data_IF_223011462578
#
_entry.id   IF_223011462578
#
_cell.length_a   1.000
_cell.length_b   1.000
_cell.length_c   1.000
_cell.angle_alpha   90.00
_cell.angle_beta   90.00
_cell.angle_gamma   90.00
#
_symmetry.space_group_name_H-M   'P 1'
#
loop_
_entity.id
_entity.type
_entity.pdbx_description
1 polymer ?
#
# COMPACT_ATOMS: atom_id res chain seq x y z
N UNK A 1 -17.79 -26.36 12.80
CA UNK A 1 -16.69 -26.44 12.34
C UNK A 1 -15.64 -25.31 12.04
N UNK A 2 -14.55 -25.32 11.89
CA UNK A 2 -13.70 -23.86 11.49
C UNK A 2 -13.64 -23.79 9.93
N UNK A 3 -14.30 -23.15 9.10
CA UNK A 3 -13.45 -23.16 8.00
C UNK A 3 -12.14 -23.19 7.45
N UNK A 4 -11.43 -23.99 7.48
CA UNK A 4 -10.14 -24.38 6.76
C UNK A 4 -10.01 -23.16 5.73
N UNK A 5 -10.12 -21.71 6.08
CA UNK A 5 -9.57 -20.94 4.69
C UNK A 5 -8.09 -20.64 4.38
N UNK A 6 -7.14 -21.76 3.33
CA UNK A 6 -6.25 -21.65 2.90
C UNK A 6 -5.88 -20.06 3.18
N UNK A 7 -4.71 -19.72 3.61
CA UNK A 7 -4.36 -18.18 3.26
C UNK A 7 -3.79 -17.85 1.77
N UNK A 8 -4.87 -17.16 1.37
CA UNK A 8 -4.03 -16.05 -0.07
C UNK A 8 -3.90 -14.68 0.72
N UNK A 9 -2.62 -14.37 -0.12
CA UNK A 9 -2.42 -13.25 0.15
C UNK A 9 -1.97 -12.31 -1.09
N UNK A 10 -2.40 -10.99 -1.63
CA UNK A 10 -2.09 -10.26 -2.70
C UNK A 10 -0.89 -8.98 -1.85
N UNK A 11 0.46 -9.37 -2.66
CA UNK A 11 1.17 -8.25 -2.03
C UNK A 11 1.27 -7.29 -3.38
N UNK A 12 1.08 -5.79 -2.90
CA UNK A 12 1.33 -5.10 -4.05
C UNK A 12 2.52 -4.30 -4.06
N UNK A 13 3.45 -3.94 -4.55
CA UNK A 13 4.20 -3.05 -5.29
C UNK A 13 3.96 -1.83 -6.20
N UNK A 14 3.69 -1.07 -5.11
CA UNK A 14 2.64 -0.16 -6.09
C UNK A 14 3.88 0.72 -6.70
N UNK A 15 3.73 0.79 -8.06
CA UNK A 15 4.32 2.48 -8.97
C UNK A 15 3.49 3.54 -8.71
N UNK A 16 4.71 4.62 -8.31
CA UNK A 16 4.62 5.89 -8.21
C UNK A 16 3.95 6.82 -9.40
N UNK A 17 4.11 6.16 -10.28
CA UNK A 17 3.53 6.58 -11.97
C UNK A 17 2.92 5.74 -12.69
N UNK A 18 1.62 6.27 -13.09
CA UNK A 18 1.11 5.17 -14.63
C UNK A 18 2.01 4.69 -15.68
N UNK A 19 3.49 5.15 -15.90
CA UNK A 19 4.22 5.39 -16.96
C UNK A 19 4.75 3.43 -16.14
N UNK A 20 4.67 3.35 -14.89
CA UNK A 20 5.69 2.47 -14.58
C UNK A 20 4.67 1.39 -14.02
N UNK A 21 5.03 0.19 -14.17
CA UNK A 21 4.22 -1.46 -14.12
C UNK A 21 4.07 -1.42 -12.69
N UNK A 22 2.94 -2.09 -11.52
CA UNK A 22 3.31 -2.04 -10.31
C UNK A 22 3.28 -3.46 -10.41
N UNK A 23 3.83 -3.98 -9.16
CA UNK A 23 4.14 -5.43 -9.07
C UNK A 23 2.73 -6.05 -8.51
N UNK A 24 2.41 -7.38 -8.66
CA UNK A 24 1.51 -8.30 -7.93
C UNK A 24 1.75 -9.65 -7.80
N UNK A 25 2.34 -9.71 -6.53
CA UNK A 25 2.25 -11.51 -6.11
C UNK A 25 1.22 -11.65 -4.92
N UNK A 26 0.62 -12.93 -5.73
CA UNK A 26 -0.27 -13.71 -5.61
C UNK A 26 0.18 -14.78 -4.81
N UNK A 27 0.31 -15.00 -3.64
CA UNK A 27 0.56 -16.10 -2.40
C UNK A 27 -0.37 -17.11 -1.98
N UNK A 28 -0.39 -18.29 -2.42
CA UNK A 28 -0.97 -19.53 -1.93
C UNK A 28 -0.09 -20.30 -1.13
N UNK A 29 -0.25 -20.54 -0.26
CA UNK A 29 0.72 -21.56 0.92
C UNK A 29 2.43 -21.09 1.22
N UNK A 30 3.15 -21.66 0.07
CA UNK A 30 4.27 -21.50 -0.22
C UNK A 30 4.51 -21.13 -1.58
N UNK A 31 3.47 -21.30 -2.92
CA UNK A 31 3.30 -20.62 -3.79
C UNK A 31 3.18 -19.36 -4.24
N UNK A 32 3.79 -18.62 -5.02
CA UNK A 32 3.72 -17.97 -5.62
C UNK A 32 4.23 -17.54 -6.96
N UNK A 33 2.36 -16.71 -7.35
CA UNK A 33 2.62 -16.15 -8.84
C UNK A 33 2.71 -14.82 -9.01
N UNK A 34 3.68 -14.14 -9.94
CA UNK A 34 3.82 -12.60 -10.00
C UNK A 34 3.26 -12.00 -11.46
N UNK A 35 2.69 -10.82 -11.70
CA UNK A 35 2.00 -10.43 -12.38
C UNK A 35 2.60 -8.97 -12.71
N UNK A 36 2.37 -7.85 -13.74
CA UNK A 36 2.20 -6.52 -13.55
C UNK A 36 1.25 -6.30 -13.98
N UNK A 37 0.42 -5.39 -13.89
CA UNK A 37 -0.55 -3.95 -13.75
C UNK A 37 -0.02 -2.95 -13.94
N UNK A 38 -0.48 -1.98 -14.34
CA UNK A 38 -0.30 0.04 -14.88
C UNK A 38 -1.53 0.81 -13.97
N UNK A 39 -2.88 -0.16 -14.36
CA UNK A 39 -4.23 1.18 -13.80
C UNK A 39 -4.60 0.57 -12.24
N UNK A 40 -5.05 1.26 -11.69
CA UNK A 40 -5.86 0.96 -10.52
C UNK A 40 -6.94 -0.11 -10.68
N UNK A 41 -7.37 0.29 -11.87
CA UNK A 41 -8.52 -0.93 -11.83
C UNK A 41 -8.53 -2.30 -12.17
N UNK A 42 -6.86 -2.39 -13.32
CA UNK A 42 -6.34 -3.71 -13.18
C UNK A 42 -6.33 -4.37 -11.79
N UNK A 43 -5.60 -3.50 -11.09
CA UNK A 43 -5.48 -3.81 -9.44
C UNK A 43 -6.67 -4.50 -8.68
N UNK A 44 -7.51 -4.00 -9.08
CA UNK A 44 -8.78 -3.70 -8.23
C UNK A 44 -9.69 -5.15 -9.05
N UNK A 45 -9.44 -5.66 -9.62
CA UNK A 45 -10.09 -6.94 -10.71
C UNK A 45 -9.46 -8.01 -10.76
N UNK A 46 -7.86 -8.29 -10.51
CA UNK A 46 -7.18 -9.33 -10.20
C UNK A 46 -7.48 -9.66 -8.31
N UNK A 47 -7.57 -8.26 -7.80
CA UNK A 47 -8.02 -8.87 -5.95
C UNK A 47 -8.98 -9.24 -6.24
N UNK A 48 -10.41 -8.51 -6.78
CA UNK A 48 -11.73 -8.98 -6.61
C UNK A 48 -11.69 -10.49 -7.00
N UNK A 49 -11.03 -11.20 -8.24
CA UNK A 49 -11.20 -12.40 -9.01
C UNK A 49 -10.30 -13.48 -7.86
N UNK A 50 -9.24 -12.92 -7.18
CA UNK A 50 -8.42 -13.78 -5.89
C UNK A 50 -9.29 -13.98 -4.97
N UNK A 51 -9.95 -12.91 -4.37
CA UNK A 51 -10.25 -12.74 -3.38
C UNK A 51 -9.26 -13.33 -2.48
N UNK A 52 -8.65 -12.69 -2.00
CA UNK A 52 -7.23 -12.77 -1.11
C UNK A 52 -7.88 -12.21 0.60
N UNK A 53 -7.15 -13.11 1.06
CA UNK A 53 -7.67 -12.95 2.80
C UNK A 53 -6.93 -11.57 3.12
N UNK A 54 -5.73 -11.03 2.70
CA UNK A 54 -4.74 -10.05 2.88
C UNK A 54 -3.90 -9.46 2.10
N UNK A 55 -3.82 -8.21 1.91
CA UNK A 55 -3.47 -7.03 1.16
C UNK A 55 -2.36 -6.51 0.84
N UNK A 56 -1.16 -6.70 1.14
CA UNK A 56 -0.14 -6.10 1.78
C UNK A 56 0.08 -5.09 0.54
N UNK A 57 0.62 -3.61 0.56
CA UNK A 57 0.86 -2.90 -0.20
C UNK A 57 2.12 -2.31 0.51
N UNK A 58 2.70 -2.19 -0.72
CA UNK A 58 4.41 -1.24 -0.64
C UNK A 58 4.15 -0.08 -1.43
N UNK A 59 3.62 0.81 -0.27
CA UNK A 59 3.31 2.59 -0.96
C UNK A 59 3.03 3.37 0.88
N UNK A 60 3.50 4.36 1.14
CA UNK A 60 3.06 5.37 1.78
C UNK A 60 1.42 5.08 2.10
N UNK A 61 0.69 5.34 3.47
CA UNK A 61 -0.62 5.37 3.43
C UNK A 61 -1.33 6.17 4.14
N UNK A 62 0.01 7.17 4.50
CA UNK A 62 -0.46 7.93 5.62
C UNK A 62 0.22 9.20 5.58
N UNK A 63 -0.95 10.46 5.79
CA UNK A 63 0.12 11.75 5.67
C UNK A 63 0.54 11.86 7.11
N UNK A 64 1.73 12.47 6.82
CA UNK A 64 2.37 13.62 8.26
C UNK A 64 1.23 14.45 8.77
N UNK A 65 1.07 14.44 10.35
CA UNK A 65 0.35 15.21 10.99
C UNK A 65 0.38 16.79 10.51
N UNK A 66 -0.64 17.51 10.67
CA UNK A 66 -1.14 18.77 10.13
C UNK A 66 -1.80 19.00 8.68
N UNK A 67 -1.02 17.88 7.82
CA UNK A 67 -1.26 18.02 6.69
C UNK A 67 -2.73 17.38 5.71
N UNK A 68 -3.42 18.19 5.11
CA UNK A 68 -4.51 17.54 4.40
C UNK A 68 -4.24 16.95 2.72
N UNK A 69 -3.05 17.41 2.73
CA UNK A 69 -2.98 16.54 0.80
C UNK A 69 -1.23 16.37 0.98
N UNK A 70 -0.59 15.37 0.52
CA UNK A 70 0.89 15.09 0.15
C UNK A 70 1.53 16.58 -0.20
N UNK A 71 0.73 17.50 -0.87
CA UNK A 71 1.22 18.52 -1.63
C UNK A 71 1.14 19.70 -0.74
N UNK A 72 0.28 19.49 0.41
CA UNK A 72 0.19 20.59 1.36
C UNK A 72 1.58 20.88 2.00
N UNK A 73 2.05 22.06 1.74
CA UNK A 73 3.42 22.59 2.67
C UNK A 73 3.46 22.60 4.05
N UNK A 74 1.62 22.92 4.88
CA UNK A 74 1.61 23.23 6.00
C UNK A 74 1.63 21.72 7.05
N UNK A 75 2.10 21.91 8.08
CA UNK A 75 2.25 20.71 8.96
C UNK A 75 3.54 20.19 8.99
N UNK A 76 3.99 19.00 9.49
CA UNK A 76 4.92 18.30 9.69
C UNK A 76 5.77 17.24 8.11
N UNK A 77 6.84 17.34 8.53
CA UNK A 77 7.34 16.47 7.24
C UNK A 77 7.62 14.80 7.37
N UNK A 78 7.83 14.59 8.38
CA UNK A 78 7.78 12.90 8.82
C UNK A 78 6.06 12.68 9.51
N UNK A 79 6.39 11.18 9.43
CA UNK A 79 5.09 10.54 10.09
C UNK A 79 5.56 9.85 11.36
N UNK A 80 4.75 9.21 12.36
CA UNK A 80 5.24 8.82 13.44
C UNK A 80 6.13 7.38 13.25
N UNK A 81 6.00 7.09 12.14
CA UNK A 81 6.76 5.76 11.88
C UNK A 81 8.13 6.40 11.13
N UNK A 82 8.15 7.31 10.56
CA UNK A 82 9.37 7.96 9.89
C UNK A 82 9.99 8.56 11.02
N UNK A 83 9.56 8.99 12.20
CA UNK A 83 10.22 9.69 13.73
C UNK A 83 11.09 8.36 14.31
N UNK A 84 10.27 6.93 14.30
CA UNK A 84 10.40 5.77 15.16
C UNK A 84 11.89 5.06 14.11
N UNK A 85 11.90 5.55 12.78
CA UNK A 85 13.45 5.05 12.18
C UNK A 85 14.33 5.75 11.94
N UNK A 86 14.13 7.02 12.69
CA UNK A 86 15.32 8.51 13.02
C UNK A 86 15.66 7.59 14.11
N UNK A 87 14.34 7.50 14.95
CA UNK A 87 14.81 7.24 16.66
C UNK A 87 15.77 5.90 16.71
N UNK A 88 16.16 5.09 15.62
CA UNK A 88 16.87 3.57 15.76
C UNK A 88 17.92 4.06 14.71
N UNK A 89 18.57 5.40 14.44
CA UNK A 89 19.42 5.77 13.10
C UNK A 89 19.41 4.76 11.94
N UNK A 90 18.02 4.39 11.25
CA UNK A 90 17.67 4.28 10.02
C UNK A 90 17.59 5.11 9.17
N UNK A 91 18.15 5.44 8.04
CA UNK A 91 17.91 6.29 6.60
C UNK A 91 16.64 5.91 6.43
N UNK A 92 16.09 7.07 5.93
CA UNK A 92 14.65 6.72 4.47
C UNK A 92 14.40 8.19 3.70
N UNK A 93 13.85 7.65 3.09
CA UNK A 93 12.81 9.17 2.20
C UNK A 93 12.06 9.36 2.75
N UNK A 94 11.68 10.76 2.78
CA UNK A 94 10.89 10.96 3.25
C UNK A 94 9.70 11.46 2.65
N UNK A 95 8.59 10.96 2.75
CA UNK A 95 7.23 11.24 1.75
C UNK A 95 6.91 12.39 1.36
N UNK A 96 7.73 13.45 1.58
CA UNK A 96 7.62 14.85 0.98
C UNK A 96 8.47 15.26 0.29
N UNK A 97 9.09 14.34 -0.14
CA UNK A 97 10.24 14.25 -1.16
C UNK A 97 9.15 14.16 -2.56
N UNK A 98 10.13 14.81 -3.53
CA UNK A 98 9.27 14.90 -4.79
C UNK A 98 9.15 13.47 -4.99
N UNK A 99 9.98 12.61 -5.43
CA UNK A 99 9.60 11.19 -5.54
C UNK A 99 9.03 10.05 -4.80
N UNK A 100 8.99 10.46 -3.93
CA UNK A 100 8.20 10.27 -2.56
C UNK A 100 6.48 10.50 -2.86
N UNK A 101 6.19 11.51 -3.27
CA UNK A 101 5.39 12.46 -3.23
C UNK A 101 4.15 11.24 -4.26
N UNK A 102 4.91 11.23 -5.42
CA UNK A 102 4.35 10.51 -6.92
C UNK A 102 4.26 9.09 -6.05
N UNK A 103 4.71 8.80 -5.21
CA UNK A 103 4.68 7.34 -4.54
C UNK A 103 2.93 7.20 -3.48
N UNK A 104 3.58 8.27 -2.88
CA UNK A 104 2.40 8.38 -1.49
C UNK A 104 0.68 8.63 -2.51
N UNK A 105 0.72 9.73 -3.17
CA UNK A 105 -0.49 9.97 -4.04
C UNK A 105 -1.21 8.77 -4.60
N UNK A 106 -0.82 8.15 -5.33
CA UNK A 106 -1.24 6.89 -5.48
C UNK A 106 -1.64 5.53 -4.41
N UNK A 107 -1.11 5.59 -3.06
CA UNK A 107 -0.95 4.48 -1.87
C UNK A 107 -2.49 5.31 -1.41
N UNK A 108 -2.12 6.72 -1.19
CA UNK A 108 -3.66 7.20 -0.44
C UNK A 108 -4.99 7.33 -1.35
N UNK A 109 -4.73 7.19 -2.57
CA UNK A 109 -5.96 7.00 -2.86
C UNK A 109 -6.60 5.66 -3.31
N UNK A 110 -5.96 4.39 -3.34
CA UNK A 110 -6.11 2.72 -3.40
C UNK A 110 -6.37 2.51 -2.00
N UNK A 111 -5.90 3.33 -0.69
CA UNK A 111 -6.57 3.56 0.39
C UNK A 111 -8.44 3.44 0.74
N UNK A 112 -8.60 4.35 -0.49
CA UNK A 112 -10.21 4.59 -0.34
C UNK A 112 -11.33 3.64 -0.92
N UNK A 113 -10.42 3.20 -2.42
CA UNK A 113 -11.01 1.82 -2.93
C UNK A 113 -11.50 0.87 -2.40
N UNK A 114 -12.73 0.44 -2.47
CA UNK A 114 -13.02 -0.76 -2.25
C UNK A 114 -12.64 -2.09 -3.23
N UNK A 115 -11.41 -2.74 -2.69
CA UNK A 115 -10.92 -4.05 -2.65
C UNK A 115 -11.62 -5.31 -3.61
N UNK A 116 -12.39 -5.36 -2.38
CA UNK A 116 -12.84 -6.82 -2.48
C UNK A 116 -14.02 -6.74 -1.07
N UNK A 117 -14.60 -7.90 -0.79
CA UNK A 117 -15.45 -8.05 0.85
C UNK A 117 -14.95 -9.24 1.23
N UNK A 118 -14.56 -9.00 2.51
CA UNK A 118 -14.06 -10.00 3.49
C UNK A 118 -12.45 -9.94 3.66
N UNK A 119 -11.88 -9.25 2.92
CA UNK A 119 -10.15 -9.33 3.04
C UNK A 119 -10.07 -8.08 4.34
N UNK A 120 -8.88 -8.30 5.37
CA UNK A 120 -8.51 -7.87 6.06
C UNK A 120 -7.38 -6.84 5.87
N UNK A 121 -8.09 -5.56 5.95
CA UNK A 121 -7.51 -4.08 6.09
C UNK A 121 -5.97 -4.30 7.39
N UNK A 122 -5.04 -4.11 7.31
CA UNK A 122 -4.08 -3.63 8.24
C UNK A 122 -4.25 -2.32 8.39
N UNK A 123 -5.68 -1.46 9.51
CA UNK A 123 -4.86 -0.88 9.93
C UNK A 123 -4.43 -0.47 10.84
N UNK A 124 -3.32 0.85 11.33
CA UNK A 124 -3.40 0.58 12.06
C UNK A 124 -3.83 1.07 13.87
N UNK A 125 -3.91 0.42 14.67
CA UNK A 125 -4.80 0.41 15.92
C UNK A 125 -4.05 1.52 16.57
N UNK A 126 -5.38 3.05 16.28
CA UNK A 126 -4.87 3.89 16.46
C UNK A 126 -5.09 3.43 18.34
#
# INVERSE_FOLDING_TARGET
MAKNTRLVVVGIDLAGSPRRPTGLCVLRDLMAETCVVFRDDEIIDRVKEIRPTLIPIDAPRSLPNGRRTIHDRSGENLRECDRALLRQSIRFFPITLGPMRMLTEPGLALKTKPMSTGYRRLLPRR
#
